data_IF_728603707543
#
_entry.id   IF_728603707543
#
_cell.length_a   1.000
_cell.length_b   1.000
_cell.length_c   1.000
_cell.angle_alpha   90.00
_cell.angle_beta   90.00
_cell.angle_gamma   90.00
#
_symmetry.space_group_name_H-M   'P 1'
#
loop_
_entity.id
_entity.type
_entity.pdbx_description
1 polymer ?
#
# COMPACT_ATOMS: atom_id res chain seq x y z
N UNK A 1 -2.88 -28.80 -43.80
CA UNK A 1 -1.75 -27.69 -43.21
C UNK A 1 -2.61 -26.87 -42.08
N UNK A 2 -3.96 -26.38 -42.32
CA UNK A 2 -4.67 -25.63 -41.52
C UNK A 2 -4.22 -25.95 -39.92
N UNK A 3 -5.00 -27.01 -40.03
CA UNK A 3 -5.16 -27.38 -38.40
C UNK A 3 -3.62 -27.81 -37.53
N UNK A 4 -2.74 -27.95 -38.25
CA UNK A 4 -1.42 -28.03 -37.64
C UNK A 4 -0.95 -26.77 -37.38
N UNK A 5 -1.46 -25.91 -38.11
CA UNK A 5 -1.19 -23.87 -38.12
C UNK A 5 -1.71 -23.56 -36.73
N UNK A 6 -3.15 -23.89 -36.64
CA UNK A 6 -3.72 -23.60 -35.69
C UNK A 6 -3.55 -24.09 -34.27
N UNK A 7 -2.95 -25.52 -34.12
CA UNK A 7 -2.24 -26.42 -32.94
C UNK A 7 -0.96 -25.30 -32.67
N UNK A 8 -0.44 -25.05 -33.45
CA UNK A 8 0.93 -24.14 -33.29
C UNK A 8 1.24 -22.80 -32.76
N UNK A 9 -0.31 -22.00 -32.92
CA UNK A 9 -0.64 -20.86 -32.52
C UNK A 9 -1.20 -20.98 -31.14
N UNK A 10 -1.91 -22.16 -30.63
CA UNK A 10 -2.49 -22.49 -29.59
C UNK A 10 -1.31 -23.12 -28.81
N UNK A 11 -0.37 -23.36 -28.55
CA UNK A 11 0.99 -24.13 -28.17
C UNK A 11 1.82 -22.95 -27.66
N UNK A 12 2.08 -21.75 -28.45
CA UNK A 12 2.77 -20.53 -28.80
C UNK A 12 1.87 -19.75 -27.61
N UNK A 13 0.88 -19.23 -27.37
CA UNK A 13 0.14 -18.41 -26.91
C UNK A 13 -0.28 -19.30 -25.57
N UNK A 14 -0.25 -20.55 -25.37
CA UNK A 14 -0.39 -21.13 -23.80
C UNK A 14 1.27 -20.88 -23.18
N UNK A 15 2.31 -21.07 -23.96
CA UNK A 15 3.56 -21.16 -23.31
C UNK A 15 3.93 -19.72 -22.95
N UNK A 16 3.63 -18.73 -24.09
CA UNK A 16 3.66 -17.17 -23.59
C UNK A 16 2.97 -16.43 -22.55
N UNK A 17 1.66 -17.00 -22.04
CA UNK A 17 0.38 -16.71 -20.91
C UNK A 17 1.38 -17.14 -19.71
N UNK A 18 1.89 -18.58 -19.41
CA UNK A 18 2.76 -19.11 -18.58
C UNK A 18 4.10 -18.43 -17.74
N UNK A 19 5.04 -17.95 -18.86
CA UNK A 19 6.19 -17.61 -18.80
C UNK A 19 5.26 -15.81 -18.47
N UNK A 20 4.74 -14.78 -18.70
CA UNK A 20 4.07 -13.94 -18.20
C UNK A 20 3.71 -14.00 -16.49
N UNK A 21 3.08 -15.44 -16.49
CA UNK A 21 3.11 -15.35 -15.11
C UNK A 21 3.65 -15.88 -13.91
N UNK A 22 4.72 -16.72 -14.82
CA UNK A 22 5.52 -16.91 -13.58
C UNK A 22 6.96 -15.61 -13.06
N UNK A 23 6.92 -14.71 -14.29
CA UNK A 23 8.06 -13.36 -14.45
C UNK A 23 7.56 -12.49 -13.41
N UNK A 24 5.72 -12.15 -13.17
CA UNK A 24 4.93 -11.71 -11.92
C UNK A 24 5.34 -12.16 -10.87
N UNK A 25 4.84 -13.61 -10.71
CA UNK A 25 5.47 -14.51 -9.44
C UNK A 25 6.97 -14.23 -8.77
N UNK A 26 7.86 -13.80 -9.49
CA UNK A 26 9.42 -13.88 -9.21
C UNK A 26 9.33 -12.44 -8.46
N UNK A 27 8.39 -11.37 -9.47
CA UNK A 27 8.81 -9.93 -9.17
C UNK A 27 8.66 -9.45 -7.37
N UNK A 28 7.39 -10.05 -6.91
CA UNK A 28 7.03 -9.63 -5.75
C UNK A 28 8.04 -10.52 -4.23
N UNK A 29 8.04 -11.76 -4.64
CA UNK A 29 9.24 -12.57 -3.71
C UNK A 29 10.48 -12.23 -3.44
N UNK A 30 10.89 -11.79 -4.87
CA UNK A 30 12.11 -10.99 -4.86
C UNK A 30 12.02 -9.66 -4.29
N UNK A 31 10.88 -8.27 -4.42
CA UNK A 31 10.91 -7.67 -3.33
C UNK A 31 10.70 -7.66 -1.67
N UNK A 32 9.80 -8.58 -1.57
CA UNK A 32 9.71 -9.36 0.14
C UNK A 32 11.10 -9.60 0.50
N UNK A 33 11.93 -10.21 -0.02
CA UNK A 33 13.27 -10.90 0.23
C UNK A 33 14.04 -9.32 0.07
N UNK A 34 14.20 -8.99 -0.33
CA UNK A 34 15.31 -7.53 -0.39
C UNK A 34 14.51 -6.52 0.36
N UNK A 35 13.40 -6.23 0.89
CA UNK A 35 12.75 -5.61 2.36
C UNK A 35 13.13 -6.37 3.38
N UNK A 36 12.71 -7.21 3.55
CA UNK A 36 12.99 -7.82 4.73
C UNK A 36 14.44 -8.19 5.11
N UNK A 37 15.40 -8.53 4.12
CA UNK A 37 16.69 -9.15 4.55
C UNK A 37 17.49 -7.66 4.36
N UNK A 38 17.08 -6.33 4.07
CA UNK A 38 17.89 -5.41 3.95
C UNK A 38 17.04 -4.19 4.75
N UNK A 39 16.28 -3.38 4.60
CA UNK A 39 15.76 -2.57 5.32
C UNK A 39 15.08 -2.62 6.71
N UNK A 40 14.48 -3.83 6.65
CA UNK A 40 13.97 -4.70 7.55
C UNK A 40 14.33 -5.34 8.47
N UNK A 41 15.25 -5.81 8.29
CA UNK A 41 16.76 -6.45 9.13
C UNK A 41 16.51 -5.87 10.54
N UNK A 42 16.59 -4.86 10.96
CA UNK A 42 16.90 -4.41 11.86
C UNK A 42 15.03 -4.64 12.80
N UNK A 43 14.83 -6.04 13.70
CA UNK A 43 13.53 -6.57 13.98
C UNK A 43 13.61 -7.31 14.85
N UNK A 44 12.12 -7.27 15.62
CA UNK A 44 12.26 -8.67 16.59
C UNK A 44 11.77 -9.93 16.31
N UNK A 45 11.31 -10.05 15.06
CA UNK A 45 10.97 -11.33 13.72
C UNK A 45 12.40 -11.58 13.61
N UNK A 46 12.23 -13.19 13.35
CA UNK A 46 13.10 -14.31 12.58
C UNK A 46 12.99 -13.36 10.89
N UNK A 47 13.76 -13.52 10.33
CA UNK A 47 13.44 -13.52 9.06
C UNK A 47 12.62 -14.12 8.43
N UNK A 48 12.34 -15.36 8.03
CA UNK A 48 11.37 -16.26 7.58
C UNK A 48 9.75 -15.36 8.28
N UNK A 49 9.52 -15.06 9.83
CA UNK A 49 8.73 -14.14 10.26
C UNK A 49 8.20 -13.08 9.48
N UNK A 50 9.42 -12.31 9.26
CA UNK A 50 9.19 -10.95 8.25
C UNK A 50 8.89 -11.21 6.71
N UNK A 51 9.16 -12.02 6.45
CA UNK A 51 8.55 -12.40 5.17
C UNK A 51 7.57 -13.23 5.32
N UNK A 52 7.23 -13.70 5.69
CA UNK A 52 5.59 -14.35 6.20
C UNK A 52 4.70 -12.93 6.37
N UNK A 53 4.93 -11.89 6.49
CA UNK A 53 4.43 -10.56 7.56
C UNK A 53 4.43 -10.03 6.13
N UNK A 54 5.62 -9.74 5.06
CA UNK A 54 5.01 -8.83 3.68
C UNK A 54 4.35 -9.65 3.10
N UNK A 55 4.63 -11.09 3.01
CA UNK A 55 3.58 -11.77 2.02
C UNK A 55 1.90 -11.75 2.69
N UNK A 56 1.60 -11.22 4.18
CA UNK A 56 0.44 -11.01 4.16
C UNK A 56 0.16 -9.85 3.68
N UNK A 57 0.54 -8.63 3.78
CA UNK A 57 0.61 -7.58 2.94
C UNK A 57 0.24 -7.72 1.29
N UNK A 58 1.48 -8.59 0.83
CA UNK A 58 0.95 -8.81 -0.69
C UNK A 58 -0.30 -9.24 -0.86
N UNK A 59 -0.97 -10.32 -0.33
CA UNK A 59 -2.06 -11.33 -0.57
C UNK A 59 -3.03 -10.42 -0.22
N UNK A 60 -3.28 -9.57 1.25
CA UNK A 60 -4.35 -8.49 1.10
C UNK A 60 -4.20 -6.94 0.41
N UNK A 61 -3.10 -6.63 -0.73
CA UNK A 61 -3.79 -6.13 -1.26
C UNK A 61 -3.80 -6.57 -2.61
N UNK A 62 -3.91 -7.70 -2.89
CA UNK A 62 -4.27 -7.86 -4.32
C UNK A 62 -5.44 -8.13 -4.74
N UNK A 63 -6.09 -7.30 -4.31
CA UNK A 63 -7.80 -6.83 -5.02
C UNK A 63 -7.63 -5.71 -5.27
N UNK A 64 -6.47 -4.78 -4.74
CA UNK A 64 -6.45 -3.10 -4.73
C UNK A 64 -4.95 -2.71 -5.92
N UNK A 65 -3.99 -4.37 -6.41
CA UNK A 65 -2.84 -3.92 -7.03
C UNK A 65 -3.51 -3.12 -8.36
N UNK A 66 -2.27 -2.03 -8.11
CA UNK A 66 -2.76 -0.92 -9.69
C UNK A 66 -3.57 0.28 -8.93
N UNK A 67 -3.99 0.37 -7.83
CA UNK A 67 -4.52 1.67 -7.39
C UNK A 67 -3.70 2.46 -6.51
N UNK A 68 -3.70 4.09 -6.76
CA UNK A 68 -2.93 4.80 -6.13
C UNK A 68 -3.68 5.90 -5.61
N UNK A 69 -2.86 5.78 -3.71
CA UNK A 69 -3.40 6.89 -3.09
C UNK A 69 -2.77 8.00 -2.76
N UNK A 70 -3.51 8.84 -2.08
CA UNK A 70 -2.96 10.39 -2.52
C UNK A 70 -2.69 10.39 -0.23
N UNK A 71 -1.58 10.61 0.19
CA UNK A 71 -1.52 11.03 2.00
C UNK A 71 -0.85 12.07 1.82
N UNK A 72 -1.12 13.10 2.64
CA UNK A 72 -0.26 13.97 3.44
C UNK A 72 -0.17 13.99 4.60
N UNK A 73 1.17 14.32 5.06
CA UNK A 73 1.36 14.74 6.41
C UNK A 73 2.56 16.02 6.57
N UNK A 74 3.14 15.47 7.68
CA UNK A 74 3.98 17.43 7.86
C UNK A 74 5.08 17.12 7.56
N UNK A 75 6.03 17.98 7.02
CA UNK A 75 7.52 17.80 7.01
C UNK A 75 8.36 17.62 8.29
N UNK A 76 8.63 16.15 8.70
CA UNK A 76 8.80 15.86 9.51
C UNK A 76 10.14 14.80 9.22
N UNK A 77 11.48 14.34 9.85
CA UNK A 77 12.41 12.98 9.81
C UNK A 77 11.29 11.53 9.52
N UNK A 78 10.81 11.71 10.40
CA UNK A 78 9.97 10.26 10.45
C UNK A 78 9.07 9.90 8.83
N UNK A 79 8.68 11.33 8.67
CA UNK A 79 7.61 10.73 7.34
C UNK A 79 8.16 11.35 5.88
N UNK A 80 9.79 11.94 6.06
CA UNK A 80 10.52 11.58 5.44
C UNK A 80 10.97 10.27 4.87
N UNK A 81 11.54 9.76 5.97
CA UNK A 81 11.40 7.89 6.16
C UNK A 81 10.38 7.34 5.46
N UNK A 82 9.03 7.74 5.77
CA UNK A 82 8.08 7.18 5.41
C UNK A 82 7.60 7.68 3.74
N UNK A 83 7.66 8.45 3.29
CA UNK A 83 7.71 8.61 2.10
C UNK A 83 8.47 8.82 0.94
N UNK A 84 9.40 8.76 1.54
CA UNK A 84 10.95 8.25 0.40
C UNK A 84 10.96 6.63 0.43
N UNK A 85 10.77 6.07 1.55
CA UNK A 85 11.48 4.38 1.55
C UNK A 85 10.23 3.42 1.95
N UNK A 86 9.38 4.02 2.95
CA UNK A 86 8.14 2.89 3.30
C UNK A 86 7.07 2.76 1.91
N UNK A 87 6.82 4.05 1.31
CA UNK A 87 6.10 4.28 0.03
C UNK A 87 6.27 2.98 -1.07
N UNK A 88 7.79 3.37 -1.19
CA UNK A 88 8.37 2.67 -1.77
C UNK A 88 8.38 1.05 -1.97
N UNK A 89 8.74 0.20 -0.72
CA UNK A 89 8.73 -0.64 0.05
C UNK A 89 6.75 -1.52 -0.12
N UNK A 90 6.24 -0.52 0.34
CA UNK A 90 4.83 -0.60 0.19
C UNK A 90 4.29 -0.81 -1.76
N UNK A 91 5.12 -0.84 -2.74
CA UNK A 91 4.54 0.00 -3.70
C UNK A 91 4.98 -1.15 -4.45
N UNK A 92 6.43 -1.36 -4.17
CA UNK A 92 7.25 -2.97 -4.24
C UNK A 92 6.56 -4.24 -4.19
N UNK A 93 6.00 -4.28 -2.84
CA UNK A 93 5.23 -5.91 -2.38
C UNK A 93 4.17 -5.40 -2.58
N UNK A 94 3.41 -4.52 -3.00
CA UNK A 94 2.02 -4.59 -3.14
C UNK A 94 1.38 -4.43 -4.64
N UNK A 95 2.00 -3.58 -5.59
CA UNK A 95 1.69 -2.91 -6.56
C UNK A 95 0.52 -1.50 -6.31
N UNK A 96 0.69 -1.45 -4.93
CA UNK A 96 0.03 -0.14 -4.45
C UNK A 96 0.88 1.29 -4.88
N UNK A 97 0.57 2.16 -5.20
CA UNK A 97 1.09 3.73 -5.47
C UNK A 97 0.78 4.37 -3.95
N UNK A 98 1.86 4.98 -3.36
CA UNK A 98 1.50 5.65 -2.17
C UNK A 98 1.75 7.11 -2.69
N UNK A 99 1.17 8.25 -3.26
CA UNK A 99 2.05 9.37 -3.38
C UNK A 99 1.60 10.12 -1.99
N UNK A 100 2.60 10.22 -1.30
CA UNK A 100 2.82 10.96 0.24
C UNK A 100 3.30 12.13 0.25
N UNK A 101 2.29 12.91 -0.03
CA UNK A 101 3.00 14.33 0.09
C UNK A 101 3.55 14.97 1.82
N UNK A 102 4.23 15.66 1.78
CA UNK A 102 4.45 16.60 2.84
C UNK A 102 4.44 18.38 2.84
N UNK A 103 4.00 19.03 3.74
CA UNK A 103 3.67 20.11 4.02
C UNK A 103 4.44 20.35 5.27
N UNK A 104 3.98 22.00 5.47
CA UNK A 104 3.89 22.34 6.78
C UNK A 104 2.75 22.01 7.69
N UNK A 105 3.07 22.01 9.10
CA UNK A 105 1.98 21.46 10.38
C UNK A 105 0.71 22.38 9.54
N UNK A 106 0.76 23.71 9.85
CA UNK A 106 -0.31 24.04 9.81
C UNK A 106 -1.01 24.26 8.34
N UNK A 107 -0.42 23.74 7.18
CA UNK A 107 -1.16 23.20 5.76
C UNK A 107 -1.85 22.39 6.17
N UNK A 108 -1.33 21.23 6.81
CA UNK A 108 -1.92 19.62 6.86
C UNK A 108 -2.87 20.21 7.99
N UNK A 109 -3.47 20.65 9.12
CA UNK A 109 -4.19 21.16 9.58
C UNK A 109 -5.80 21.36 8.86
N UNK A 110 -5.25 22.68 7.95
CA UNK A 110 -5.75 23.55 7.45
C UNK A 110 -6.63 22.40 6.52
N UNK A 111 -6.05 21.44 5.52
CA UNK A 111 -6.72 20.66 4.80
C UNK A 111 -7.14 19.28 5.45
N UNK A 112 -6.87 19.03 6.73
CA UNK A 112 -7.32 17.98 7.30
C UNK A 112 -9.34 18.82 7.80
N UNK A 113 -8.96 20.04 8.38
CA UNK A 113 -10.10 21.13 8.58
C UNK A 113 -10.85 21.11 7.56
N UNK A 114 -10.56 21.48 6.37
CA UNK A 114 -11.42 21.71 5.05
C UNK A 114 -12.20 20.73 4.75
N UNK A 115 -11.45 19.35 4.74
CA UNK A 115 -12.51 17.80 4.05
C UNK A 115 -13.13 17.37 5.11
N UNK A 116 -13.08 18.02 6.56
CA UNK A 116 -14.12 17.67 7.34
C UNK A 116 -15.62 18.25 7.59
N UNK A 117 -15.06 20.25 7.02
CA UNK A 117 -15.80 20.79 7.26
C UNK A 117 -16.90 20.84 5.85
N UNK A 118 -16.11 20.29 4.65
CA UNK A 118 -16.90 20.09 3.30
C UNK A 118 -17.35 18.41 3.05
N UNK A 119 -16.99 18.06 3.40
CA UNK A 119 -17.06 16.81 3.65
C UNK A 119 -16.72 16.05 2.01
N UNK A 120 -15.70 16.42 1.78
CA UNK A 120 -15.28 15.81 -0.23
C UNK A 120 -13.88 15.68 -0.05
N UNK A 121 -13.41 14.97 -0.26
CA UNK A 121 -12.16 14.12 -0.47
C UNK A 121 -11.11 14.93 -1.46
N UNK A 122 -10.25 15.38 -0.17
CA UNK A 122 -8.87 15.86 -0.99
C UNK A 122 -7.69 15.01 -0.65
N UNK A 123 -7.36 14.41 0.40
CA UNK A 123 -6.54 13.13 0.57
C UNK A 123 -7.31 11.75 1.10
N UNK A 124 -7.07 10.81 -0.02
CA UNK A 124 -7.19 9.88 1.06
C UNK A 124 -6.68 9.72 2.36
N UNK A 125 -5.54 9.92 2.93
CA UNK A 125 -5.37 9.60 4.27
C UNK A 125 -4.33 10.84 4.74
N UNK A 126 -4.78 10.99 6.18
CA UNK A 126 -3.48 12.23 6.74
C UNK A 126 -3.01 11.51 7.79
N UNK A 127 -1.59 12.13 8.15
CA UNK A 127 -1.38 11.95 9.38
C UNK A 127 -0.93 13.17 10.22
N UNK A 128 -1.45 13.28 11.47
CA UNK A 128 -1.67 14.91 11.99
C UNK A 128 -1.66 14.21 13.51
N UNK A 129 -1.07 15.09 14.30
CA UNK A 129 -0.78 14.84 15.70
C UNK A 129 -1.66 14.61 16.58
N UNK A 130 -1.56 13.97 18.03
CA UNK A 130 -2.50 12.99 18.39
C UNK A 130 -3.78 13.77 19.35
N UNK A 131 -3.65 15.51 19.67
CA UNK A 131 -3.50 16.30 19.98
C UNK A 131 -5.29 16.53 19.24
N UNK A 132 -5.24 16.44 17.83
CA UNK A 132 -6.54 16.09 17.41
C UNK A 132 -7.46 15.52 17.32
N UNK A 133 -6.66 14.66 17.95
CA UNK A 133 -8.11 12.94 18.18
C UNK A 133 -9.10 13.44 18.86
N UNK A 134 -9.41 14.58 19.77
CA UNK A 134 -10.45 15.13 20.22
C UNK A 134 -11.60 15.78 18.92
N UNK A 135 -10.92 15.95 17.95
CA UNK A 135 -11.16 16.87 17.07
C UNK A 135 -12.28 15.64 16.11
N UNK A 136 -11.28 14.92 15.92
CA UNK A 136 -12.09 13.61 15.01
C UNK A 136 -13.28 13.48 15.64
N UNK A 137 -13.26 12.77 16.98
CA UNK A 137 -14.21 12.74 17.71
C UNK A 137 -15.57 13.34 17.99
N UNK A 138 -15.04 14.78 18.49
CA UNK A 138 -16.35 15.77 18.27
C UNK A 138 -17.05 15.93 17.14
N UNK A 139 -16.32 15.90 15.86
CA UNK A 139 -16.60 15.65 14.38
C UNK A 139 -17.60 14.78 13.59
N UNK A 140 -17.51 13.18 14.83
CA UNK A 140 -18.13 11.86 14.55
C UNK A 140 -17.28 11.42 13.10
N UNK A 141 -16.31 12.00 13.23
CA UNK A 141 -14.70 11.72 11.58
C UNK A 141 -14.25 10.38 12.50
N UNK A 142 -14.09 9.44 13.19
CA UNK A 142 -13.20 8.50 14.27
C UNK A 142 -13.83 7.56 13.85
N UNK A 143 -13.14 6.54 13.00
CA UNK A 143 -13.97 5.08 12.91
C UNK A 143 -13.05 4.13 13.67
N UNK A 144 -14.37 3.34 14.66
CA UNK A 144 -14.16 2.41 15.89
C UNK A 144 -13.22 1.06 14.86
N UNK A 145 -12.35 0.98 14.52
CA UNK A 145 -11.56 0.04 14.23
C UNK A 145 -11.91 -1.33 14.71
N UNK A 146 -12.08 -1.88 15.90
CA UNK A 146 -12.64 -3.25 16.21
C UNK A 146 -14.17 -3.48 16.18
N UNK A 147 -14.87 -2.50 16.03
CA UNK A 147 -16.24 -2.41 15.29
C UNK A 147 -16.38 -2.93 14.05
N UNK A 148 -15.06 -1.99 12.67
CA UNK A 148 -15.22 -2.13 11.38
C UNK A 148 -14.50 -3.32 11.07
N UNK A 149 -13.33 -3.77 11.61
CA UNK A 149 -13.18 -5.08 11.48
C UNK A 149 -13.90 -6.47 11.87
N UNK A 150 -14.57 -6.28 12.53
CA UNK A 150 -15.86 -7.29 13.25
C UNK A 150 -17.07 -7.37 11.90
N UNK A 151 -16.86 -5.98 10.79
CA UNK A 151 -17.99 -5.90 10.15
C UNK A 151 -17.36 -5.26 8.68
N UNK A 152 -18.08 -4.64 8.43
CA UNK A 152 -17.15 -4.09 6.84
C UNK A 152 -15.99 -4.39 6.24
N UNK A 153 -14.81 -4.45 6.97
CA UNK A 153 -13.47 -4.72 7.07
C UNK A 153 -13.05 -5.77 7.11
N UNK A 154 -13.98 -7.05 6.88
CA UNK A 154 -13.91 -8.64 6.91
C UNK A 154 -13.44 -9.23 5.47
#
# INVERSE_FOLDING_TARGET
>A
MFKTFKTIIAVAVSLSILTISNAIADGHMAAIKKWSNGEFSLSTLSAKEREKELQWFHDAAKPFKGMSIKVLSETIPTHEYESKTLTKAFEEITGIKVNHQLLGEGDVVMAVQTQMQTNVSIYDAYINDSDLIGTHARMQQAVNLTKWMAGEGK
#
